data_IF_966908985797
#
_entry.id   IF_966908985797
#
_cell.length_a   1.000
_cell.length_b   1.000
_cell.length_c   1.000
_cell.angle_alpha   90.00
_cell.angle_beta   90.00
_cell.angle_gamma   90.00
#
_symmetry.space_group_name_H-M   'P 1'
#
loop_
_entity.id
_entity.type
_entity.pdbx_description
1 polymer ?
#
# COMPACT_ATOMS: atom_id res chain seq x y z
N UNK A 1 20.13 28.66 -19.70
CA UNK A 1 21.43 27.88 -20.35
C UNK A 1 20.65 27.63 -21.52
N UNK A 2 21.33 27.36 -22.95
CA UNK A 2 20.62 27.21 -24.33
C UNK A 2 21.16 25.51 -24.61
N UNK A 3 20.09 24.82 -24.36
CA UNK A 3 20.75 23.24 -25.08
C UNK A 3 20.91 23.12 -26.07
N UNK A 4 21.82 22.15 -26.67
CA UNK A 4 21.82 21.98 -28.05
C UNK A 4 20.60 20.64 -28.52
N UNK A 5 20.17 21.15 -29.87
CA UNK A 5 19.08 20.73 -30.52
C UNK A 5 18.77 19.08 -30.17
N UNK A 6 19.80 18.47 -30.37
CA UNK A 6 20.37 17.22 -30.59
C UNK A 6 19.77 16.46 -29.29
N UNK A 7 20.25 17.20 -27.92
CA UNK A 7 19.67 16.93 -26.85
C UNK A 7 18.48 17.03 -26.68
N UNK A 8 17.86 17.94 -26.84
CA UNK A 8 16.32 18.14 -27.29
C UNK A 8 15.57 17.39 -27.67
N UNK A 9 15.70 16.84 -28.97
CA UNK A 9 15.08 16.06 -29.41
C UNK A 9 15.07 14.04 -28.86
N UNK A 10 16.43 13.98 -28.57
CA UNK A 10 16.77 12.99 -27.83
C UNK A 10 15.76 12.91 -26.19
N UNK A 11 15.66 14.11 -25.69
CA UNK A 11 15.00 13.82 -24.47
C UNK A 11 13.34 14.03 -24.50
N UNK A 12 12.74 14.35 -25.99
CA UNK A 12 11.33 14.17 -26.76
C UNK A 12 11.28 12.67 -26.60
N UNK A 13 12.30 12.32 -27.42
CA UNK A 13 12.04 10.74 -27.86
C UNK A 13 11.97 9.53 -26.38
N UNK A 14 12.34 10.52 -25.22
CA UNK A 14 12.76 9.53 -23.98
C UNK A 14 11.32 10.24 -23.25
N UNK A 15 10.69 11.36 -23.53
CA UNK A 15 9.64 11.59 -22.37
C UNK A 15 8.15 11.10 -22.96
N UNK A 16 8.56 10.36 -24.34
CA UNK A 16 6.95 9.84 -24.58
C UNK A 16 6.89 8.74 -24.63
N UNK A 17 7.99 8.02 -24.21
CA UNK A 17 7.93 6.83 -23.97
C UNK A 17 8.21 6.02 -21.81
N UNK A 18 8.04 7.79 -21.55
CA UNK A 18 8.55 7.50 -19.83
C UNK A 18 7.02 6.97 -18.80
N UNK A 19 5.74 7.33 -19.88
CA UNK A 19 4.18 6.25 -19.17
C UNK A 19 4.09 5.63 -20.30
N UNK A 20 3.85 4.54 -19.18
CA UNK A 20 3.17 3.22 -19.48
C UNK A 20 2.01 3.24 -20.05
N UNK A 21 1.80 2.86 -21.71
CA UNK A 21 0.53 3.06 -22.26
C UNK A 21 -1.14 2.53 -21.88
N UNK A 22 -0.92 1.44 -21.05
CA UNK A 22 -1.54 1.00 -19.97
C UNK A 22 -2.25 1.99 -18.88
N UNK A 23 -1.29 2.85 -18.53
CA UNK A 23 -1.90 3.85 -17.06
C UNK A 23 -1.64 5.40 -17.41
N UNK A 24 -1.64 5.85 -18.26
CA UNK A 24 -1.55 7.12 -19.01
C UNK A 24 -2.37 7.77 -18.67
N UNK A 25 -3.86 7.24 -18.64
CA UNK A 25 -5.13 8.15 -18.33
C UNK A 25 -4.96 8.18 -17.29
N UNK A 26 -4.64 7.39 -16.15
CA UNK A 26 -4.55 7.30 -15.11
C UNK A 26 -3.38 8.51 -14.34
N UNK A 27 -2.70 8.55 -14.81
CA UNK A 27 -1.36 9.38 -14.62
C UNK A 27 -1.48 11.07 -15.00
N UNK A 28 -2.26 10.75 -16.19
CA UNK A 28 -3.18 12.06 -16.44
C UNK A 28 -4.09 12.84 -16.09
N UNK A 29 -4.76 12.04 -15.31
CA UNK A 29 -5.67 12.80 -14.19
C UNK A 29 -5.14 12.91 -13.26
N UNK A 30 -3.85 12.39 -12.22
CA UNK A 30 -3.16 12.51 -11.47
C UNK A 30 -2.56 13.67 -11.08
N UNK A 31 -2.20 14.17 -12.38
CA UNK A 31 -1.37 15.00 -12.71
C UNK A 31 -2.31 16.45 -12.89
N UNK A 32 -3.08 16.37 -13.46
CA UNK A 32 -4.48 17.47 -13.55
C UNK A 32 -5.12 17.93 -12.17
N UNK A 33 -5.17 17.17 -11.23
CA UNK A 33 -5.17 17.48 -9.87
C UNK A 33 -4.24 18.41 -9.49
N UNK A 34 -3.27 17.95 -9.46
CA UNK A 34 -1.86 18.61 -9.08
C UNK A 34 -1.52 20.05 -9.56
N UNK A 35 -1.80 20.31 -10.78
CA UNK A 35 -2.37 21.39 -11.91
C UNK A 35 -3.16 22.41 -11.51
N UNK A 36 -4.23 22.06 -10.80
CA UNK A 36 -5.34 22.53 -10.15
C UNK A 36 -5.23 22.77 -8.63
N UNK A 37 -4.55 22.20 -7.95
CA UNK A 37 -3.71 22.51 -6.60
C UNK A 37 -3.33 23.57 -6.74
N UNK A 38 -2.04 23.78 -7.39
CA UNK A 38 -0.57 24.45 -7.92
C UNK A 38 -1.67 25.82 -8.21
N UNK A 39 -2.73 25.60 -9.05
CA UNK A 39 -3.49 27.32 -9.57
C UNK A 39 -4.04 27.46 -8.57
N UNK A 40 -4.79 26.90 -7.90
CA UNK A 40 -5.37 27.54 -6.22
C UNK A 40 -4.90 28.09 -5.26
N UNK A 41 -3.57 27.61 -5.07
CA UNK A 41 -2.32 27.67 -4.30
C UNK A 41 -1.59 28.94 -5.11
N UNK A 42 -1.68 29.74 -6.12
CA UNK A 42 -0.99 30.48 -6.68
C UNK A 42 0.47 29.96 -6.83
N UNK A 43 0.78 29.41 -7.17
CA UNK A 43 2.15 28.45 -7.39
C UNK A 43 2.30 27.94 -8.91
N UNK A 44 3.86 28.71 -9.31
CA UNK A 44 4.10 28.85 -10.76
C UNK A 44 4.83 28.09 -11.07
N UNK A 45 5.97 27.16 -9.93
CA UNK A 45 7.19 26.52 -10.04
C UNK A 45 6.99 25.17 -9.20
N UNK A 46 7.13 24.65 -10.03
CA UNK A 46 7.62 22.92 -9.47
C UNK A 46 8.48 22.82 -8.83
N UNK A 47 8.60 22.69 -7.44
CA UNK A 47 9.71 22.62 -6.28
C UNK A 47 9.76 21.35 -5.13
N UNK A 48 10.41 20.65 -5.20
CA UNK A 48 10.48 20.19 -3.54
C UNK A 48 9.41 20.81 -2.48
N UNK A 49 9.60 21.70 -2.25
CA UNK A 49 8.67 22.18 -1.41
C UNK A 49 7.41 22.28 -1.66
N UNK A 50 6.63 22.43 -2.97
CA UNK A 50 5.25 22.56 -3.55
C UNK A 50 4.72 21.51 -3.39
N UNK A 51 5.63 20.19 -3.70
CA UNK A 51 5.34 18.40 -3.58
C UNK A 51 4.82 18.30 -2.08
N UNK A 52 5.91 18.82 -1.27
CA UNK A 52 5.65 18.83 0.25
C UNK A 52 4.27 19.33 0.42
N UNK A 53 4.40 20.34 -0.13
CA UNK A 53 2.83 21.09 0.82
C UNK A 53 1.68 20.45 -0.22
N UNK A 54 2.04 19.71 -0.91
CA UNK A 54 0.31 19.09 -2.19
C UNK A 54 0.14 17.84 -1.26
N UNK A 55 1.20 17.26 -0.60
CA UNK A 55 1.36 15.70 -0.21
C UNK A 55 0.73 16.14 1.01
N UNK A 56 0.95 16.99 1.92
CA UNK A 56 0.47 17.16 2.77
C UNK A 56 -1.48 17.78 3.70
N UNK A 57 -0.94 18.64 2.13
CA UNK A 57 -2.82 18.73 2.26
C UNK A 57 -3.89 18.08 1.32
N UNK A 58 -2.78 16.72 0.90
CA UNK A 58 -3.79 15.71 0.09
C UNK A 58 -3.66 14.78 1.55
N UNK A 59 -2.56 14.62 2.44
CA UNK A 59 -2.70 13.89 3.38
C UNK A 59 -3.55 14.16 4.73
N UNK A 60 -3.78 15.73 4.65
CA UNK A 60 -5.10 15.90 5.59
C UNK A 60 -6.53 15.80 5.22
N UNK A 61 -6.61 16.24 3.62
CA UNK A 61 -7.88 16.23 2.91
C UNK A 61 -8.21 14.94 2.59
N UNK A 62 -7.00 13.74 2.82
CA UNK A 62 -7.31 12.13 2.37
C UNK A 62 -7.03 11.35 3.91
N UNK A 63 -6.77 11.76 5.03
CA UNK A 63 -7.57 11.75 6.09
C UNK A 63 -8.84 11.43 5.72
N UNK A 64 -9.03 9.88 6.16
CA UNK A 64 -10.37 9.07 5.81
C UNK A 64 -11.62 10.21 6.51
N UNK A 65 -12.11 10.62 5.67
CA UNK A 65 -13.24 11.78 6.76
C UNK A 65 -14.02 10.66 7.21
N UNK A 66 -14.85 11.35 8.34
CA UNK A 66 -15.03 10.46 9.47
C UNK A 66 -16.33 9.96 8.86
N UNK A 67 -16.82 9.88 7.49
CA UNK A 67 -17.36 8.96 6.86
C UNK A 67 -17.25 7.30 6.85
N UNK A 68 -16.34 7.11 8.03
CA UNK A 68 -15.43 6.07 8.29
C UNK A 68 -16.73 4.58 8.75
N UNK A 69 -16.54 3.72 7.77
CA UNK A 69 -17.26 2.24 8.40
C UNK A 69 -17.59 2.38 10.36
N UNK A 70 -18.76 2.53 10.13
CA UNK A 70 -19.61 3.01 11.61
C UNK A 70 -19.52 1.63 11.91
N UNK A 71 -18.36 0.98 12.46
CA UNK A 71 -18.13 -0.68 12.78
C UNK A 71 -19.23 -1.03 13.39
N UNK A 72 -19.92 -0.35 14.78
CA UNK A 72 -21.26 -0.53 15.77
C UNK A 72 -22.33 -0.73 15.08
N UNK A 73 -22.62 0.13 14.14
CA UNK A 73 -23.81 0.12 13.07
C UNK A 73 -23.59 -1.33 12.29
N UNK A 74 -22.30 -1.24 11.69
CA UNK A 74 -22.26 -3.04 10.63
C UNK A 74 -22.76 -3.95 11.79
N UNK A 75 -22.37 -3.94 13.13
CA UNK A 75 -22.32 -4.97 14.07
C UNK A 75 -23.85 -5.21 14.12
N UNK A 76 -24.29 -3.83 14.42
CA UNK A 76 -25.81 -3.90 14.95
C UNK A 76 -26.57 -4.56 13.81
N UNK A 77 -26.52 -4.12 12.76
CA UNK A 77 -27.22 -4.29 11.42
C UNK A 77 -26.74 -6.27 11.07
N UNK A 78 -25.80 -6.32 11.27
CA UNK A 78 -25.01 -7.91 11.36
C UNK A 78 -26.12 -8.84 12.42
N UNK A 79 -25.82 -7.98 13.36
CA UNK A 79 -27.46 -8.76 14.53
C UNK A 79 -28.62 -8.76 14.84
N UNK A 80 -29.14 -7.92 13.82
CA UNK A 80 -30.96 -7.57 13.54
C UNK A 80 -30.63 -8.79 12.40
N UNK A 81 -30.07 -9.18 11.42
CA UNK A 81 -29.98 -10.21 10.43
C UNK A 81 -29.97 -11.96 11.04
N UNK A 82 -29.72 -12.01 12.31
CA UNK A 82 -29.29 -13.36 13.04
C UNK A 82 -30.62 -13.97 13.41
N UNK A 83 -30.75 -15.23 13.40
CA UNK A 83 -31.81 -15.47 13.74
C UNK A 83 -32.61 -15.65 14.99
N UNK A 84 -33.50 -15.26 15.42
CA UNK A 84 -34.53 -15.03 16.84
C UNK A 84 -33.89 -16.24 17.73
N UNK A 85 -33.75 -15.85 18.77
CA UNK A 85 -33.54 -17.18 20.16
C UNK A 85 -32.29 -17.85 19.60
N UNK A 86 -31.28 -17.04 18.91
CA UNK A 86 -30.18 -18.08 18.47
C UNK A 86 -29.33 -18.31 20.06
N UNK A 87 -28.75 -19.31 20.77
CA UNK A 87 -28.38 -19.11 21.48
C UNK A 87 -26.85 -19.69 21.15
N UNK A 88 -26.47 -19.52 20.18
CA UNK A 88 -24.97 -19.17 19.64
C UNK A 88 -24.35 -18.31 19.94
N UNK A 89 -23.09 -18.63 20.96
CA UNK A 89 -21.91 -17.68 21.50
C UNK A 89 -21.10 -16.66 20.12
N UNK A 90 -20.51 -17.50 19.09
CA UNK A 90 -20.16 -17.06 18.13
C UNK A 90 -20.75 -15.94 17.72
N UNK A 91 -20.02 -14.64 16.91
CA UNK A 91 -20.42 -13.62 16.16
C UNK A 91 -21.25 -14.00 14.78
N UNK A 92 -20.29 -14.70 14.40
CA UNK A 92 -20.07 -14.35 12.85
C UNK A 92 -21.21 -16.24 12.44
N UNK A 93 -22.05 -16.13 11.63
CA UNK A 93 -22.87 -17.55 11.29
C UNK A 93 -23.06 -17.47 9.92
N UNK A 94 -23.14 -18.67 9.29
CA UNK A 94 -23.56 -19.42 7.83
C UNK A 94 -24.54 -18.80 7.33
N UNK A 95 -24.24 -17.91 6.09
CA UNK A 95 -25.57 -17.78 5.42
C UNK A 95 -25.65 -18.89 4.43
N UNK A 96 -26.83 -19.29 3.89
CA UNK A 96 -27.25 -20.18 2.79
C UNK A 96 -28.89 -19.71 2.26
N UNK A 97 -28.44 -20.10 1.21
CA UNK A 97 -29.57 -19.03 0.05
C UNK A 97 -30.25 -18.00 0.43
N UNK A 98 -29.89 -16.81 1.00
CA UNK A 98 -30.04 -15.30 1.20
C UNK A 98 -30.55 -15.51 2.67
N UNK A 99 -30.44 -16.30 3.40
CA UNK A 99 -31.09 -16.25 4.93
C UNK A 99 -29.28 -16.67 5.70
N UNK A 100 -29.61 -16.03 7.37
CA UNK A 100 -28.30 -16.39 8.27
C UNK A 100 -28.56 -17.88 8.64
N UNK A 101 -28.16 -18.46 9.07
CA UNK A 101 -28.29 -20.21 10.16
C UNK A 101 -27.61 -19.76 11.32
N UNK A 102 -28.27 -20.81 12.29
CA UNK A 102 -27.40 -20.61 13.61
C UNK A 102 -26.27 -21.25 13.46
N UNK A 103 -25.58 -21.90 12.09
CA UNK A 103 -24.14 -22.75 12.46
C UNK A 103 -23.55 -21.87 12.40
N UNK A 104 -21.93 -21.54 13.06
CA UNK A 104 -20.56 -21.30 13.16
C UNK A 104 -20.24 -20.89 11.52
N UNK A 105 -19.82 -19.93 11.28
CA UNK A 105 -18.85 -19.73 10.09
C UNK A 105 -17.40 -20.46 10.85
N UNK A 106 -16.91 -21.41 9.43
CA UNK A 106 -15.49 -22.21 9.87
C UNK A 106 -14.18 -21.55 9.56
N UNK A 107 -13.13 -21.78 9.85
CA UNK A 107 -12.04 -21.15 9.83
C UNK A 107 -11.69 -20.80 8.46
N UNK A 108 -11.91 -22.00 7.11
CA UNK A 108 -11.74 -22.02 6.05
C UNK A 108 -12.25 -21.32 5.45
N UNK A 109 -13.59 -20.69 5.91
CA UNK A 109 -14.40 -20.36 4.81
C UNK A 109 -13.74 -18.29 5.05
N UNK A 110 -13.41 -18.47 6.29
CA UNK A 110 -12.96 -16.92 6.66
C UNK A 110 -11.62 -16.45 5.98
N UNK A 111 -10.76 -17.93 5.54
CA UNK A 111 -9.36 -17.87 5.19
C UNK A 111 -9.71 -17.36 3.64
N UNK A 112 -10.79 -18.21 3.25
CA UNK A 112 -11.16 -17.44 1.16
C UNK A 112 -11.82 -16.09 1.77
N UNK A 113 -12.41 -15.48 2.09
CA UNK A 113 -12.72 -13.87 2.34
C UNK A 113 -12.05 -13.23 1.32
N UNK A 114 -10.45 -13.00 1.86
CA UNK A 114 -9.65 -12.06 0.55
C UNK A 114 -9.38 -12.69 -0.74
N UNK A 115 -9.65 -13.70 -1.15
CA UNK A 115 -9.73 -14.36 -2.44
C UNK A 115 -11.31 -14.31 -3.02
N UNK A 116 -12.19 -14.05 -2.12
CA UNK A 116 -13.16 -13.90 -3.07
C UNK A 116 -14.01 -12.23 -3.08
N UNK A 117 -13.23 -11.41 -1.87
CA UNK A 117 -13.01 -9.56 -2.28
C UNK A 117 -12.43 -9.58 -4.19
N UNK A 118 -10.89 -10.29 -3.70
CA UNK A 118 -9.92 -10.16 -4.70
C UNK A 118 -10.55 -10.76 -6.42
N UNK A 119 -10.95 -11.64 -6.45
CA UNK A 119 -12.38 -11.92 -7.55
C UNK A 119 -13.17 -10.73 -7.77
N UNK A 120 -13.70 -10.09 -6.82
CA UNK A 120 -15.11 -9.09 -6.95
C UNK A 120 -13.98 -8.02 -7.54
N UNK A 121 -13.14 -7.68 -6.81
CA UNK A 121 -12.16 -6.31 -7.17
C UNK A 121 -11.86 -6.53 -8.70
N UNK A 122 -11.69 -7.81 -9.63
CA UNK A 122 -10.97 -8.47 -10.32
C UNK A 122 -9.26 -8.14 -10.45
N UNK A 123 -8.32 -8.25 -9.55
CA UNK A 123 -7.38 -8.32 -9.12
C UNK A 123 -6.75 -9.72 -9.51
N UNK A 124 -5.28 -10.07 -10.09
CA UNK A 124 -4.58 -10.68 -10.42
C UNK A 124 -4.50 -11.93 -9.41
N UNK A 125 -4.35 -13.36 -9.70
CA UNK A 125 -4.28 -14.34 -9.00
C UNK A 125 -4.82 -14.12 -7.37
N UNK A 126 -6.12 -14.23 -7.72
CA UNK A 126 -6.91 -13.72 -5.91
C UNK A 126 -6.71 -15.54 -5.40
N UNK A 127 -6.07 -16.55 -5.63
CA UNK A 127 -6.07 -17.71 -5.07
C UNK A 127 -4.89 -17.18 -3.80
N UNK A 128 -3.99 -16.85 -4.57
CA UNK A 128 -2.83 -15.91 -3.39
C UNK A 128 -3.32 -15.24 -2.14
N UNK A 129 -4.56 -14.48 -2.22
CA UNK A 129 -5.14 -13.72 -1.04
C UNK A 129 -5.89 -14.27 -0.23
N UNK A 130 -5.01 -14.81 0.99
CA UNK A 130 -5.19 -15.65 1.78
C UNK A 130 -5.45 -15.09 3.16
N UNK A 131 -6.33 -15.45 3.88
CA UNK A 131 -6.89 -15.12 5.09
C UNK A 131 -5.39 -14.69 5.63
N UNK A 132 -4.19 -14.65 6.08
CA UNK A 132 -2.87 -14.37 6.35
C UNK A 132 -2.29 -12.63 5.88
N UNK A 133 -3.26 -12.55 4.46
CA UNK A 133 -2.85 -11.39 3.81
C UNK A 133 -3.05 -9.81 4.99
N UNK A 134 -4.63 -10.30 5.48
CA UNK A 134 -5.22 -9.04 6.33
C UNK A 134 -4.24 -9.54 7.76
N UNK A 135 -3.85 -10.02 8.34
CA UNK A 135 -3.33 -9.63 9.51
C UNK A 135 -1.57 -9.38 9.04
N UNK A 136 -1.40 -9.33 8.29
CA UNK A 136 -0.08 -9.15 7.38
C UNK A 136 0.09 -7.46 7.39
N UNK A 137 -1.00 -7.27 6.64
CA UNK A 137 -1.33 -5.82 6.30
C UNK A 137 -1.79 -4.51 7.35
N UNK A 138 -2.21 -5.36 8.78
CA UNK A 138 -2.92 -4.61 10.01
C UNK A 138 -1.56 -4.63 10.66
N UNK A 139 -0.54 -5.59 10.74
CA UNK A 139 0.61 -5.41 11.38
C UNK A 139 1.69 -4.44 10.60
N UNK A 140 1.66 -4.21 9.51
CA UNK A 140 2.63 -2.97 8.59
C UNK A 140 1.62 -1.70 9.15
N UNK A 141 0.55 -1.57 8.50
CA UNK A 141 -0.19 -0.62 8.98
C UNK A 141 0.02 0.28 10.53
N UNK A 142 0.13 -1.24 11.40
CA UNK A 142 0.13 -0.75 12.72
C UNK A 142 2.01 -0.41 13.40
N UNK A 143 2.57 -0.47 12.58
CA UNK A 143 4.40 -0.05 12.82
C UNK A 143 4.15 0.93 12.27
N UNK A 144 4.01 1.40 11.11
CA UNK A 144 3.70 2.21 10.02
C UNK A 144 3.24 3.83 10.54
N UNK A 145 2.36 3.66 11.70
CA UNK A 145 1.37 4.33 12.31
C UNK A 145 3.00 4.43 13.98
N UNK A 146 3.92 3.94 13.70
CA UNK A 146 5.08 4.18 15.13
C UNK A 146 4.97 3.48 16.49
N UNK A 147 3.95 2.34 15.98
CA UNK A 147 3.55 1.15 17.22
C UNK A 147 5.11 0.29 17.76
N UNK A 148 5.06 0.71 19.08
CA UNK A 148 6.52 -0.03 19.21
C UNK A 148 5.86 -1.66 19.35
N UNK A 149 7.57 -2.22 19.09
CA UNK A 149 7.52 -3.87 18.92
C UNK A 149 6.95 -4.56 20.01
N UNK A 150 6.43 -3.98 21.32
CA UNK A 150 5.62 -4.85 22.47
C UNK A 150 4.45 -4.72 22.22
N UNK A 151 3.61 -3.10 21.71
CA UNK A 151 2.22 -3.36 21.06
C UNK A 151 1.94 -3.90 19.68
N UNK A 152 2.96 -3.85 18.94
CA UNK A 152 2.81 -5.19 17.88
C UNK A 152 2.86 -6.42 17.96
N UNK A 153 3.48 -6.88 19.11
CA UNK A 153 3.11 -8.47 19.55
C UNK A 153 2.33 -8.66 20.17
N UNK A 154 1.91 -7.27 21.15
CA UNK A 154 -0.04 -7.87 21.64
C UNK A 154 -0.75 -7.61 20.49
N UNK A 155 -0.90 -6.75 19.82
CA UNK A 155 -2.06 -6.59 18.61
C UNK A 155 -1.77 -8.20 17.62
N UNK A 156 -0.69 -8.59 17.57
CA UNK A 156 -0.92 -10.12 16.57
C UNK A 156 -0.93 -10.98 17.38
N UNK A 157 -0.81 -11.07 19.23
CA UNK A 157 -0.32 -12.39 20.13
C UNK A 157 0.64 -13.03 19.48
N UNK A 158 1.57 -12.37 19.28
CA UNK A 158 3.10 -12.75 18.85
C UNK A 158 3.99 -12.93 20.19
N UNK A 159 4.62 -14.31 20.39
CA UNK A 159 5.29 -14.50 21.87
C UNK A 159 7.21 -14.03 21.34
N UNK A 160 7.22 -13.78 20.28
CA UNK A 160 8.57 -13.42 19.80
C UNK A 160 8.53 -12.33 19.10
N UNK A 161 9.63 -11.98 18.66
CA UNK A 161 9.72 -10.15 17.89
C UNK A 161 10.10 -11.11 16.61
N UNK A 162 10.91 -11.70 16.35
CA UNK A 162 11.10 -12.64 15.68
C UNK A 162 9.43 -13.15 14.62
N UNK A 163 8.95 -13.59 15.09
CA UNK A 163 7.50 -14.11 14.48
C UNK A 163 6.77 -12.66 13.74
N UNK A 164 6.42 -11.87 14.92
CA UNK A 164 5.96 -10.42 14.67
C UNK A 164 6.66 -9.72 13.09
N UNK A 165 7.72 -9.62 13.09
CA UNK A 165 8.96 -8.95 11.55
C UNK A 165 8.34 -10.06 10.38
N UNK A 166 8.06 -11.10 10.71
CA UNK A 166 7.68 -12.05 9.38
C UNK A 166 6.34 -11.55 8.67
N UNK A 167 5.75 -10.79 9.58
CA UNK A 167 4.20 -10.31 9.26
C UNK A 167 4.72 -8.67 8.99
N UNK A 168 5.82 -8.20 8.57
CA UNK A 168 6.08 -6.69 8.35
C UNK A 168 6.06 -7.06 6.93
N UNK A 169 5.31 -6.16 6.12
CA UNK A 169 5.93 -5.94 4.76
C UNK A 169 6.83 -5.13 4.55
N UNK A 170 7.72 -5.07 3.66
CA UNK A 170 8.70 -4.05 3.34
C UNK A 170 8.04 -2.73 2.55
N UNK A 171 7.33 -2.02 2.89
CA UNK A 171 7.06 -1.15 2.90
C UNK A 171 7.55 0.42 2.20
N UNK A 172 7.47 0.95 1.17
CA UNK A 172 8.07 2.03 0.95
C UNK A 172 8.36 3.24 1.68
N UNK A 173 6.58 3.17 2.52
CA UNK A 173 6.70 4.73 3.45
C UNK A 173 7.46 4.34 4.27
N UNK A 174 7.34 2.70 5.22
CA UNK A 174 8.79 2.74 6.04
C UNK A 174 10.18 3.17 5.47
N UNK A 175 10.12 2.74 4.18
CA UNK A 175 11.71 2.84 4.01
C UNK A 175 11.89 4.45 3.91
N UNK A 176 10.62 5.01 3.08
CA UNK A 176 10.58 7.06 2.95
C UNK A 176 10.70 7.30 4.84
N UNK A 177 10.28 6.41 5.29
CA UNK A 177 10.17 7.13 6.99
C UNK A 177 12.20 7.22 7.54
N UNK A 178 12.42 6.27 7.12
CA UNK A 178 13.66 6.23 7.96
C UNK A 178 14.81 7.33 6.86
N UNK A 179 14.69 7.37 5.51
CA UNK A 179 15.31 8.10 5.12
C UNK A 179 15.25 9.10 5.53
N UNK A 180 13.63 9.85 5.92
CA UNK A 180 13.19 11.46 6.10
C UNK A 180 14.07 11.40 7.50
N UNK A 181 14.41 10.60 8.38
CA UNK A 181 15.06 10.69 10.17
C UNK A 181 16.48 10.91 9.34
N UNK A 182 17.13 9.89 8.63
CA UNK A 182 18.51 10.53 8.44
C UNK A 182 18.78 11.60 7.47
N UNK A 183 17.95 12.22 6.73
CA UNK A 183 18.06 13.10 6.27
C UNK A 183 18.06 14.36 7.21
N UNK A 184 17.36 14.25 8.15
CA UNK A 184 17.01 15.68 9.22
C UNK A 184 18.02 15.19 10.43
N UNK A 185 19.00 14.45 9.82
CA UNK A 185 20.15 14.51 10.74
C UNK A 185 21.56 14.80 10.32
N UNK A 186 21.16 16.21 9.80
CA UNK A 186 21.90 17.11 8.52
C UNK A 186 23.44 17.64 9.36
N UNK A 187 23.61 17.39 10.05
CA UNK A 187 25.19 17.77 11.23
C UNK A 187 26.25 16.51 10.52
N UNK A 188 26.88 15.97 9.87
CA UNK A 188 27.94 15.69 9.89
C UNK A 188 28.46 15.66 8.85
N UNK A 189 30.34 15.13 9.25
CA UNK A 189 31.41 15.31 8.90
C UNK A 189 31.37 15.29 7.29
N UNK A 190 32.40 15.28 6.44
CA UNK A 190 31.87 14.58 4.95
C UNK A 190 32.22 13.47 5.04
N UNK A 191 33.01 12.88 6.02
CA UNK A 191 33.00 11.35 5.58
C UNK A 191 31.77 10.45 5.91
N UNK A 192 31.14 11.22 6.73
CA UNK A 192 29.50 10.10 6.88
C UNK A 192 28.96 10.40 5.62
N UNK A 193 28.93 11.50 5.11
CA UNK A 193 27.88 11.99 3.65
C UNK A 193 28.09 10.82 2.44
N UNK A 194 29.61 10.60 2.47
CA UNK A 194 30.42 9.98 1.93
C UNK A 194 29.49 8.46 1.76
N UNK A 195 29.98 7.78 2.94
CA UNK A 195 29.23 6.82 4.22
C UNK A 195 27.76 6.61 3.18
N UNK A 196 26.92 7.81 3.66
CA UNK A 196 25.59 7.55 3.15
C UNK A 196 25.37 7.77 2.25
N UNK A 197 25.75 8.20 1.43
CA UNK A 197 25.98 8.37 -0.32
C UNK A 197 26.29 6.75 -0.81
N UNK A 198 27.12 6.16 -0.32
CA UNK A 198 27.42 4.86 -0.83
C UNK A 198 26.75 4.23 -0.30
N UNK A 199 25.43 4.11 0.82
CA UNK A 199 24.68 2.76 1.31
C UNK A 199 23.78 3.53 0.40
N UNK A 200 23.51 4.58 0.12
CA UNK A 200 22.33 4.40 -1.11
C UNK A 200 22.58 4.59 -2.11
N UNK A 201 23.34 4.16 -2.82
CA UNK A 201 23.85 3.80 -3.71
C UNK A 201 23.91 2.11 -3.74
N UNK A 202 24.43 1.91 -3.06
CA UNK A 202 24.08 0.20 -2.62
C UNK A 202 22.94 -0.26 -2.44
N UNK A 203 22.15 0.49 -2.16
CA UNK A 203 20.62 0.24 -1.80
C UNK A 203 19.96 0.64 -3.13
N UNK A 204 19.51 1.44 -4.32
CA UNK A 204 19.29 1.85 -5.02
C UNK A 204 20.20 0.53 -6.54
N UNK A 205 21.58 0.60 -6.42
CA UNK A 205 21.62 -0.81 -7.14
C UNK A 205 21.13 -2.33 -6.78
N UNK A 206 20.47 -2.40 -5.64
CA UNK A 206 19.93 -3.74 -4.99
C UNK A 206 18.57 -3.78 -5.72
N UNK A 207 17.82 -2.47 -5.65
CA UNK A 207 16.97 -2.34 -6.36
C UNK A 207 16.50 -2.60 -8.05
N UNK A 208 17.82 -2.53 -8.62
CA UNK A 208 17.92 -2.73 -10.28
C UNK A 208 18.33 -3.98 -10.33
N UNK A 209 19.32 -4.86 -9.50
CA UNK A 209 19.79 -6.37 -8.62
C UNK A 209 18.16 -6.93 -8.63
N UNK A 210 16.95 -6.76 -8.66
CA UNK A 210 15.52 -7.58 -8.25
C UNK A 210 15.55 -7.93 -9.59
N UNK A 211 15.78 -9.08 -10.14
CA UNK A 211 14.81 -9.68 -11.43
C UNK A 211 13.25 -10.11 -11.03
N UNK A 212 12.79 -9.34 -11.88
CA UNK A 212 11.38 -9.62 -12.10
C UNK A 212 11.84 -10.95 -12.12
N UNK A 213 11.04 -11.80 -11.56
CA UNK A 213 11.04 -13.37 -11.94
C UNK A 213 9.53 -13.10 -13.02
N UNK A 214 9.69 -12.61 -13.73
CA UNK A 214 9.04 -13.14 -14.97
C UNK A 214 8.69 -14.72 -15.37
N UNK A 215 7.27 -15.03 -14.71
CA UNK A 215 6.72 -16.45 -15.09
C UNK A 215 6.90 -16.68 -16.20
N UNK A 216 8.26 -16.59 -17.43
CA UNK A 216 7.82 -17.30 -18.37
C UNK A 216 6.77 -18.72 -18.86
N UNK A 217 5.93 -18.45 -19.07
CA UNK A 217 4.18 -19.14 -19.82
C UNK A 217 5.37 -19.72 -20.83
N UNK A 218 5.83 -20.90 -20.79
CA UNK A 218 6.04 -21.67 -22.01
C UNK A 218 5.06 -22.05 -22.85
N UNK A 219 4.99 -21.20 -23.75
CA UNK A 219 4.09 -21.36 -24.99
C UNK A 219 4.66 -23.18 -25.31
N UNK A 220 3.98 -24.24 -24.99
CA UNK A 220 3.99 -25.13 -25.75
C UNK A 220 3.19 -24.92 -27.35
N UNK A 221 3.71 -24.84 -28.04
CA UNK A 221 3.43 -24.90 -29.81
C UNK A 221 3.68 -26.25 -30.32
N UNK A 222 2.90 -27.16 -30.49
CA UNK A 222 3.28 -28.06 -31.98
C UNK A 222 4.43 -29.29 -31.44
N UNK A 223 3.64 -30.60 -30.65
CA UNK A 223 3.18 -32.02 -32.11
C UNK A 223 2.60 -32.68 -31.72
#
# INVERSE_FOLDING_TARGET
MKFPIQFKKKAEKATQNLLPKKSKEVYSSEYEKFINWMTENCVEHISETVLLGYFSDLSENFSPKEDEMNSLKLIRDYMSLRPRGCSEKRLFLTYRQGRCTVQPVGKNTFGKIPSIIAKYLGLSDPDKYTGHCMRRTSATLLAEAGASMTTLKRHGGWKSTSIAEGYLEDSISSKNKVLRMLAAIQNFDDDVKVTIILFVLDFTMKVVEYPFHSATVQVVEGF
#
